data_IF_286887569691
#
_entry.id   IF_286887569691
#
_cell.length_a   1.000
_cell.length_b   1.000
_cell.length_c   1.000
_cell.angle_alpha   90.00
_cell.angle_beta   90.00
_cell.angle_gamma   90.00
#
_symmetry.space_group_name_H-M   'P 1'
#
loop_
_entity.id
_entity.type
_entity.pdbx_description
1 polymer ?
#
# COMPACT_ATOMS: atom_id res chain seq x y z
N UNK A 1 -14.14 1.33 16.83
CA UNK A 1 -14.16 1.96 18.26
C UNK A 1 -12.91 3.04 18.58
N UNK A 2 -12.93 3.45 19.41
CA UNK A 2 -12.29 4.73 20.42
C UNK A 2 -10.70 4.56 20.10
N UNK A 3 -9.61 4.54 19.51
CA UNK A 3 -8.11 4.54 20.07
C UNK A 3 -7.66 3.13 19.37
N UNK A 4 -8.28 2.49 18.54
CA UNK A 4 -7.94 1.34 17.66
C UNK A 4 -8.18 1.47 16.27
N UNK A 5 -7.02 1.52 15.78
CA UNK A 5 -6.74 1.33 14.15
C UNK A 5 -6.08 0.35 13.71
N UNK A 6 -6.62 -0.64 13.22
CA UNK A 6 -6.38 -1.90 12.93
C UNK A 6 -4.92 -1.75 11.91
N UNK A 7 -5.22 -0.70 10.96
CA UNK A 7 -4.38 -0.91 9.79
C UNK A 7 -3.46 0.54 9.39
N UNK A 8 -3.45 0.80 11.38
CA UNK A 8 -2.56 2.01 11.48
C UNK A 8 -0.87 1.94 10.88
N UNK A 9 -0.71 2.47 10.34
CA UNK A 9 0.84 2.77 9.62
C UNK A 9 0.85 1.33 8.66
N UNK A 10 0.07 0.68 8.35
CA UNK A 10 0.28 -1.01 7.65
C UNK A 10 0.29 -0.58 6.27
N UNK A 11 1.91 -0.75 5.82
CA UNK A 11 1.63 -0.74 4.48
C UNK A 11 0.92 -1.50 3.78
N UNK A 12 0.31 -0.60 2.20
CA UNK A 12 -0.44 -1.52 1.83
C UNK A 12 -0.32 -1.40 -0.05
N UNK A 13 -0.73 -2.27 -0.76
CA UNK A 13 -0.36 -1.84 -2.38
C UNK A 13 -2.11 -2.11 -2.75
N UNK A 14 -2.02 -1.23 -3.63
CA UNK A 14 -3.70 -1.41 -4.54
C UNK A 14 -3.47 -1.98 -5.38
N UNK A 15 -4.33 -3.02 -6.06
CA UNK A 15 -4.10 -3.81 -7.62
C UNK A 15 -5.55 -3.79 -7.95
N UNK A 16 -5.77 -3.60 -9.36
CA UNK A 16 -7.25 -4.10 -9.89
C UNK A 16 -7.11 -4.38 -11.07
N UNK A 17 -8.40 -5.26 -11.54
CA UNK A 17 -8.93 -5.07 -12.70
C UNK A 17 -9.65 -5.21 -13.30
N UNK A 18 -10.27 -4.78 -14.55
CA UNK A 18 -11.60 -4.56 -15.27
C UNK A 18 -11.85 -5.36 -16.81
N UNK A 19 -12.81 -5.14 -17.19
CA UNK A 19 -13.04 -5.76 -18.91
C UNK A 19 -12.54 -4.49 -19.69
N UNK A 20 -12.54 -3.05 -18.93
CA UNK A 20 -12.26 -2.49 -20.29
C UNK A 20 -10.73 -1.61 -20.09
N UNK A 21 -10.74 -0.21 -20.74
CA UNK A 21 -9.03 0.27 -20.55
C UNK A 21 -8.84 1.04 -19.66
N UNK A 22 -10.06 1.31 -18.77
CA UNK A 22 -9.59 2.16 -17.16
C UNK A 22 -8.87 0.99 -16.02
N UNK A 23 -8.96 -0.15 -16.48
CA UNK A 23 -8.08 -0.99 -15.40
C UNK A 23 -8.67 -1.11 -13.83
N UNK A 24 -9.74 -0.23 -13.72
CA UNK A 24 -10.02 -0.17 -12.15
C UNK A 24 -9.89 0.88 -10.99
N UNK A 25 -9.19 1.96 -12.35
CA UNK A 25 -8.42 3.36 -11.83
C UNK A 25 -9.87 3.98 -10.90
N UNK A 26 -10.79 3.99 -10.89
CA UNK A 26 -11.46 4.97 -10.54
C UNK A 26 -12.29 4.52 -8.60
N UNK A 27 -12.31 3.19 -8.92
CA UNK A 27 -12.33 2.28 -7.93
C UNK A 27 -10.93 2.26 -6.89
N UNK A 28 -9.82 2.41 -7.64
CA UNK A 28 -8.22 2.22 -6.64
C UNK A 28 -8.34 3.76 -6.30
N UNK A 29 -8.49 4.97 -6.97
CA UNK A 29 -8.68 6.13 -6.36
C UNK A 29 -9.46 6.25 -4.94
N UNK A 30 -10.91 5.82 -5.13
CA UNK A 30 -11.54 6.02 -3.90
C UNK A 30 -11.17 4.90 -2.63
N UNK A 31 -10.80 3.60 -2.87
CA UNK A 31 -9.98 2.78 -2.19
C UNK A 31 -8.77 3.77 -1.56
N UNK A 32 -7.96 4.74 -1.93
CA UNK A 32 -6.85 4.93 -1.87
C UNK A 32 -7.05 6.08 -0.67
N UNK A 33 -8.52 7.18 -0.82
CA UNK A 33 -8.29 7.68 -0.26
C UNK A 33 -8.96 7.28 1.01
N UNK A 34 -10.18 6.21 0.81
CA UNK A 34 -10.78 5.75 1.82
C UNK A 34 -9.35 5.28 3.14
N UNK A 35 -8.64 4.26 2.87
CA UNK A 35 -7.39 4.10 4.19
C UNK A 35 -6.33 4.67 3.84
N UNK A 36 -6.42 6.26 3.54
CA UNK A 36 -5.41 7.40 3.79
C UNK A 36 -6.13 8.42 4.70
N UNK A 37 -7.37 7.72 4.79
CA UNK A 37 -7.93 8.74 5.96
C UNK A 37 -7.86 8.89 7.07
N UNK A 38 -8.34 9.92 8.35
CA UNK A 38 -7.79 9.99 9.68
C UNK A 38 -8.48 8.52 10.40
N UNK A 39 -9.45 8.12 9.99
CA UNK A 39 -9.71 6.98 10.38
C UNK A 39 -9.31 5.28 10.18
N UNK A 40 -8.98 5.14 9.13
CA UNK A 40 -8.23 3.95 8.92
C UNK A 40 -6.28 4.54 9.10
N UNK A 41 -5.93 5.25 8.49
CA UNK A 41 -4.40 5.66 8.83
C UNK A 41 -3.27 4.88 8.38
N UNK A 42 -3.85 3.83 7.22
CA UNK A 42 -3.17 3.09 6.49
C UNK A 42 -2.10 3.72 5.40
N UNK A 43 -0.66 3.29 5.24
CA UNK A 43 0.51 3.73 4.57
C UNK A 43 0.24 2.78 2.76
N UNK A 44 0.15 3.52 2.05
CA UNK A 44 -0.29 3.47 0.98
C UNK A 44 0.99 3.64 -0.04
N UNK A 45 1.25 2.14 -0.81
CA UNK A 45 2.17 2.51 -1.80
C UNK A 45 1.86 3.25 -2.91
N UNK A 46 2.51 4.63 -3.66
CA UNK A 46 2.26 5.31 -4.50
C UNK A 46 1.77 4.83 -5.93
N UNK A 47 2.48 3.71 -5.69
CA UNK A 47 2.67 2.84 -7.44
C UNK A 47 0.91 2.03 -7.49
N UNK A 48 0.64 2.56 -8.69
CA UNK A 48 -0.41 1.73 -8.66
C UNK A 48 -0.39 0.15 -9.87
N UNK A 49 -1.25 -0.28 -9.62
CA UNK A 49 -1.45 -1.61 -10.72
C UNK A 49 -2.77 -1.67 -11.52
N UNK A 50 -2.77 -1.33 -12.75
CA UNK A 50 -4.25 -1.70 -13.35
C UNK A 50 -4.33 -2.46 -14.40
N UNK A 51 -4.58 -3.82 -14.42
CA UNK A 51 -5.03 -4.61 -15.31
C UNK A 51 -5.88 -4.49 -16.44
N UNK A 52 -5.78 -3.42 -17.19
CA UNK A 52 -7.25 -3.53 -18.48
C UNK A 52 -7.24 -4.73 -19.18
N UNK A 53 -8.38 -4.55 -19.77
CA UNK A 53 -8.73 -6.09 -20.56
C UNK A 53 -9.30 -7.44 -20.07
N UNK A 54 -9.40 -7.66 -18.70
CA UNK A 54 -8.86 -8.90 -17.72
C UNK A 54 -9.40 -10.24 -18.43
N UNK A 55 -10.70 -10.40 -19.84
CA UNK A 55 -11.19 -11.17 -20.05
C UNK A 55 -9.99 -11.87 -20.95
N UNK A 56 -8.81 -10.94 -21.71
CA UNK A 56 -8.25 -11.35 -22.18
C UNK A 56 -6.57 -11.56 -21.89
N UNK A 57 -6.54 -11.28 -20.16
CA UNK A 57 -5.39 -11.40 -19.77
C UNK A 57 -4.53 -12.03 -19.66
N UNK A 58 -5.26 -13.54 -19.58
CA UNK A 58 -5.03 -14.93 -19.28
C UNK A 58 -5.53 -16.22 -20.22
N UNK A 59 -4.55 -16.69 -19.37
CA UNK A 59 -5.11 -18.07 -20.83
C UNK A 59 -5.82 -19.31 -20.37
N UNK A 60 -5.93 -20.22 -20.52
CA UNK A 60 -6.73 -21.22 -20.09
C UNK A 60 -6.27 -21.97 -18.65
N UNK A 61 -5.40 -21.90 -18.73
CA UNK A 61 -4.45 -22.33 -17.30
C UNK A 61 -4.83 -21.01 -15.94
N UNK A 62 -5.00 -19.95 -16.59
CA UNK A 62 -5.59 -18.81 -15.79
C UNK A 62 -3.78 -18.03 -15.47
N UNK A 63 -3.10 -18.55 -16.52
CA UNK A 63 -1.41 -17.25 -16.10
C UNK A 63 -1.57 -16.39 -17.16
N UNK A 64 -0.98 -15.15 -16.27
CA UNK A 64 -1.11 -13.75 -17.43
C UNK A 64 -0.05 -14.33 -18.32
N UNK A 65 -1.09 -13.76 -19.68
CA UNK A 65 0.29 -13.91 -21.21
C UNK A 65 1.12 -12.69 -21.65
N UNK A 66 0.93 -11.43 -21.42
CA UNK A 66 1.74 -10.40 -21.40
C UNK A 66 2.92 -10.45 -21.04
N UNK A 67 4.03 -10.18 -21.46
CA UNK A 67 5.11 -10.37 -20.60
C UNK A 67 5.73 -8.76 -19.82
N UNK A 68 5.40 -7.71 -20.77
CA UNK A 68 5.34 -6.66 -20.25
C UNK A 68 4.43 -6.36 -18.65
N UNK A 69 3.08 -6.81 -18.97
CA UNK A 69 2.18 -7.33 -17.84
C UNK A 69 3.11 -7.82 -16.44
N UNK A 70 3.36 -8.61 -16.68
CA UNK A 70 3.80 -10.20 -15.68
C UNK A 70 5.26 -8.64 -14.89
N UNK A 71 5.88 -8.08 -15.77
CA UNK A 71 7.25 -7.65 -15.23
C UNK A 71 6.84 -6.44 -14.39
N UNK A 72 6.10 -6.18 -15.20
CA UNK A 72 5.38 -4.53 -14.38
C UNK A 72 4.31 -5.00 -12.75
N UNK A 73 4.01 -6.27 -13.10
CA UNK A 73 3.31 -6.63 -12.00
C UNK A 73 4.16 -6.99 -10.95
N UNK A 74 5.72 -7.97 -11.26
CA UNK A 74 7.10 -7.95 -10.49
C UNK A 74 7.34 -7.37 -10.04
N UNK A 75 7.58 -5.87 -10.51
CA UNK A 75 8.36 -4.83 -9.97
C UNK A 75 7.68 -4.14 -9.26
N UNK A 76 6.16 -3.95 -9.40
CA UNK A 76 5.32 -3.88 -8.01
C UNK A 76 5.62 -4.63 -6.78
N UNK A 77 5.71 -5.56 -6.78
CA UNK A 77 5.70 -6.66 -5.72
C UNK A 77 7.22 -6.30 -5.33
N UNK A 78 8.36 -6.14 -5.83
CA UNK A 78 9.36 -5.76 -5.19
C UNK A 78 9.58 -4.37 -4.68
N UNK A 79 8.91 -3.60 -5.13
CA UNK A 79 9.05 -2.41 -4.43
C UNK A 79 7.94 -2.49 -3.24
N UNK A 80 6.76 -2.71 -3.35
CA UNK A 80 6.02 -3.43 -1.97
C UNK A 80 6.86 -3.54 -0.75
N UNK A 81 7.87 -4.94 -1.29
CA UNK A 81 8.78 -5.61 -0.14
C UNK A 81 9.41 -4.53 0.02
N UNK A 82 10.38 -3.45 -0.67
CA UNK A 82 10.91 -3.03 -0.20
C UNK A 82 10.44 -1.88 0.70
N UNK A 83 9.27 -1.61 0.11
CA UNK A 83 7.84 -0.35 1.05
C UNK A 83 7.52 -0.93 2.41
N UNK A 84 7.50 -2.12 2.23
CA UNK A 84 7.17 -2.90 3.86
C UNK A 84 8.55 -2.75 4.54
N UNK A 85 9.00 -2.97 3.81
CA UNK A 85 11.16 -2.99 5.06
C UNK A 85 11.37 -1.28 5.42
N UNK A 86 10.91 -0.44 4.99
CA UNK A 86 11.58 0.88 5.22
C UNK A 86 10.23 1.38 5.88
N UNK A 87 8.91 1.08 6.10
CA UNK A 87 8.01 1.32 6.60
C UNK A 87 7.88 0.86 7.96
N UNK A 88 8.55 -0.42 8.14
CA UNK A 88 8.72 -1.19 9.38
C UNK A 88 9.53 -0.04 10.23
N UNK A 89 10.75 0.04 9.54
CA UNK A 89 12.17 0.93 10.00
C UNK A 89 11.67 2.60 10.57
N UNK A 90 10.73 2.90 9.45
CA UNK A 90 10.03 3.88 9.59
C UNK A 90 9.58 3.94 11.26
N UNK A 91 8.59 2.98 11.25
CA UNK A 91 7.73 2.83 12.30
C UNK A 91 8.51 2.97 13.86
N UNK A 92 9.39 1.79 13.77
CA UNK A 92 10.20 1.74 14.43
C UNK A 92 11.36 2.82 15.10
N UNK A 93 11.75 3.61 14.11
CA UNK A 93 12.43 5.02 14.62
C UNK A 93 11.35 6.06 15.27
N UNK A 94 10.00 5.78 14.71
CA UNK A 94 9.41 6.89 15.33
C UNK A 94 8.99 6.46 16.88
N UNK A 95 8.83 5.24 17.33
CA UNK A 95 8.13 4.63 18.23
C UNK A 95 9.61 5.18 19.81
N UNK A 96 10.64 5.02 19.11
CA UNK A 96 12.34 5.19 19.92
C UNK A 96 12.49 6.82 19.78
N UNK A 97 11.51 7.53 18.95
CA UNK A 97 11.57 9.00 19.48
C UNK A 97 10.66 9.36 20.24
N UNK A 98 9.55 8.58 20.01
CA UNK A 98 8.33 9.16 21.10
C UNK A 98 9.02 8.42 22.74
N UNK A 99 9.48 7.56 22.78
CA UNK A 99 10.23 6.67 23.91
C UNK A 99 10.88 8.08 24.79
N UNK A 100 12.09 8.33 23.58
CA UNK A 100 13.01 10.02 24.63
C UNK A 100 12.38 10.67 24.62
N UNK A 101 11.14 10.91 24.03
CA UNK A 101 10.91 12.32 24.63
C UNK A 101 10.11 12.07 25.65
N UNK A 102 9.23 11.01 25.75
CA UNK A 102 8.55 10.87 27.15
C UNK A 102 9.32 10.33 28.35
N UNK A 103 10.55 9.95 28.00
CA UNK A 103 11.40 10.00 29.22
C UNK A 103 12.57 11.42 29.45
N UNK A 104 11.83 12.39 28.82
CA UNK A 104 12.43 14.17 28.48
C UNK A 104 11.76 14.48 29.85
N UNK A 105 12.73 14.72 30.64
CA UNK A 105 12.76 15.79 32.13
C UNK A 105 12.36 17.03 31.75
N UNK A 106 11.17 17.56 31.64
CA UNK A 106 10.39 19.31 30.96
C UNK A 106 10.71 19.84 32.91
N UNK A 107 10.81 18.94 33.47
CA UNK A 107 10.32 20.45 35.10
C UNK A 107 12.84 20.79 35.49
N UNK A 108 13.44 20.17 34.67
CA UNK A 108 14.97 19.96 34.69
C UNK A 108 15.72 21.06 33.35
N UNK A 109 14.27 21.51 32.99
CA UNK A 109 14.55 22.61 31.66
C UNK A 109 15.74 24.15 32.58
#
# INVERSE_FOLDING_TARGET
SYGIYPLLSKPVMITGASYGTLGSSRAQLQLRQILNSPEIKATVLPEEFLLSHSLQAFDQNGDLVDLDVIKKLDAIFDDFRIFVKVTEKLRNAQELLRKDAEDFDWENL
#
